data_IF_448107346787
#
_entry.id   IF_448107346787
#
_cell.length_a   1.000
_cell.length_b   1.000
_cell.length_c   1.000
_cell.angle_alpha   90.00
_cell.angle_beta   90.00
_cell.angle_gamma   90.00
#
_symmetry.space_group_name_H-M   'P 1'
#
loop_
_entity.id
_entity.type
_entity.pdbx_description
1 polymer ?
#
# COMPACT_ATOMS: atom_id res chain seq x y z
N UNK A 1 20.02 -32.67 53.91
CA UNK A 1 20.24 -31.26 53.33
C UNK A 1 19.71 -30.93 51.61
N UNK A 2 18.56 -30.96 51.53
CA UNK A 2 18.05 -31.03 50.19
C UNK A 2 18.23 -29.56 49.91
N UNK A 3 19.20 -29.72 48.54
CA UNK A 3 19.03 -28.13 47.68
C UNK A 3 17.58 -27.79 47.25
N UNK A 4 17.01 -26.99 47.72
CA UNK A 4 15.77 -26.30 47.11
C UNK A 4 16.13 -25.95 45.62
N UNK A 5 15.93 -26.14 44.38
CA UNK A 5 16.32 -25.86 43.12
C UNK A 5 15.48 -23.98 43.13
N UNK A 6 16.50 -23.20 42.52
CA UNK A 6 15.66 -22.25 41.99
C UNK A 6 14.78 -21.70 41.00
N UNK A 7 13.93 -21.04 41.22
CA UNK A 7 12.93 -20.92 39.77
C UNK A 7 12.96 -20.50 39.16
N UNK A 8 13.12 -21.37 37.71
CA UNK A 8 13.83 -20.81 36.06
C UNK A 8 12.87 -19.75 35.99
N UNK A 9 13.67 -18.50 35.41
CA UNK A 9 12.87 -17.06 34.67
C UNK A 9 12.44 -17.74 33.91
N UNK A 10 11.28 -18.09 33.52
CA UNK A 10 10.32 -18.28 32.49
C UNK A 10 10.23 -16.64 31.60
N UNK A 11 11.46 -16.46 30.64
CA UNK A 11 11.56 -15.09 29.78
C UNK A 11 10.01 -15.18 28.62
N UNK A 12 9.40 -14.43 29.19
CA UNK A 12 8.11 -14.49 28.16
C UNK A 12 8.62 -13.38 26.99
N UNK A 13 8.75 -14.20 26.07
CA UNK A 13 8.67 -13.64 24.68
C UNK A 13 7.69 -12.96 24.53
N UNK A 14 7.53 -11.72 24.35
CA UNK A 14 6.25 -10.96 23.89
C UNK A 14 6.57 -10.78 22.32
N UNK A 15 5.81 -11.31 21.69
CA UNK A 15 6.28 -11.13 20.13
C UNK A 15 5.26 -10.22 19.67
N UNK A 16 5.89 -9.26 19.75
CA UNK A 16 5.30 -7.78 18.84
C UNK A 16 4.99 -7.51 17.56
N UNK A 17 3.95 -7.87 17.50
CA UNK A 17 3.09 -7.92 16.31
C UNK A 17 3.08 -6.86 15.30
N UNK A 18 3.82 -7.12 14.58
CA UNK A 18 4.20 -5.36 13.37
C UNK A 18 2.98 -5.29 12.43
N UNK A 19 2.83 -4.09 12.36
CA UNK A 19 1.67 -3.13 11.63
C UNK A 19 2.30 -3.12 10.64
N UNK A 20 1.47 -3.50 9.66
CA UNK A 20 1.17 -3.40 7.92
C UNK A 20 0.41 -1.70 7.71
N UNK A 21 0.99 -0.82 6.59
CA UNK A 21 -0.64 -0.01 5.70
C UNK A 21 -1.04 -0.85 4.55
N UNK A 22 -2.04 -0.97 4.42
CA UNK A 22 -2.22 -1.55 3.38
C UNK A 22 -3.36 -0.49 2.74
N UNK A 23 -3.02 0.10 1.20
CA UNK A 23 -3.83 0.98 0.96
C UNK A 23 -4.69 0.41 -0.69
N UNK A 24 -6.02 0.82 -0.68
CA UNK A 24 -6.82 0.43 -1.43
C UNK A 24 -7.36 -0.85 -1.30
N UNK A 25 -7.65 -1.03 0.42
CA UNK A 25 -8.44 -1.90 0.83
C UNK A 25 -9.71 -2.38 0.18
N UNK A 26 -10.36 -1.90 -0.14
CA UNK A 26 -11.55 -2.08 -0.49
C UNK A 26 -11.76 -2.45 -1.89
N UNK A 27 -10.47 -2.27 -2.74
CA UNK A 27 -10.48 -2.52 -3.55
C UNK A 27 -10.13 -4.26 -3.98
N UNK A 28 -9.97 -4.64 -5.77
CA UNK A 28 -9.96 -6.33 -5.50
C UNK A 28 -8.33 -7.18 -4.87
N UNK A 29 -7.58 -5.84 -5.09
CA UNK A 29 -6.40 -6.88 -4.32
C UNK A 29 -6.23 -6.22 -3.97
N UNK A 30 -6.18 -4.94 -3.33
CA UNK A 30 -5.84 -4.50 -1.70
C UNK A 30 -6.52 -5.71 -0.89
N UNK A 31 -7.79 -5.72 -1.11
CA UNK A 31 -8.75 -6.45 0.59
C UNK A 31 -7.86 -8.12 0.20
N UNK A 32 -7.40 -8.79 -0.60
CA UNK A 32 -6.89 -9.98 -0.65
C UNK A 32 -5.19 -9.68 -0.05
N UNK A 33 -4.55 -9.11 -0.78
CA UNK A 33 -3.50 -8.36 0.41
C UNK A 33 -3.53 -8.02 2.10
N UNK A 34 -4.78 -7.49 2.15
CA UNK A 34 -4.90 -7.21 3.54
C UNK A 34 -5.21 -8.44 4.29
N UNK A 35 -6.21 -9.64 3.75
CA UNK A 35 -6.64 -10.79 4.11
C UNK A 35 -5.01 -11.58 4.24
N UNK A 36 -4.36 -11.47 3.43
CA UNK A 36 -3.28 -12.26 3.48
C UNK A 36 -2.15 -11.91 4.22
N UNK A 37 -2.00 -10.75 5.04
CA UNK A 37 -0.41 -10.02 5.81
C UNK A 37 -1.97 -10.66 7.35
N UNK A 38 -2.84 -10.61 7.44
CA UNK A 38 -2.95 -10.70 8.81
C UNK A 38 -2.97 -12.23 8.82
N UNK A 39 -3.21 -13.50 7.82
CA UNK A 39 -2.98 -14.54 8.06
C UNK A 39 -1.45 -14.72 8.56
N UNK A 40 -0.53 -13.92 8.15
CA UNK A 40 0.64 -14.52 7.96
C UNK A 40 1.10 -13.27 9.77
N UNK A 41 0.07 -13.17 10.57
CA UNK A 41 0.45 -12.40 11.74
C UNK A 41 0.71 -11.28 12.09
N UNK A 42 0.30 -10.21 10.64
CA UNK A 42 0.70 -8.50 11.15
C UNK A 42 -0.60 -8.13 11.39
N UNK A 43 -0.60 -6.97 12.26
CA UNK A 43 -1.87 -6.13 12.11
C UNK A 43 -1.70 -5.23 10.98
N UNK A 44 -2.69 -5.02 10.63
CA UNK A 44 -3.00 -4.45 9.50
C UNK A 44 -3.81 -3.47 9.76
N UNK A 45 -3.76 -1.81 8.97
CA UNK A 45 -4.61 -0.94 8.66
C UNK A 45 -4.44 -0.39 7.63
N UNK A 46 -5.86 -0.39 6.99
CA UNK A 46 -6.41 -0.70 5.80
C UNK A 46 -7.03 1.15 5.84
N UNK A 47 -6.73 1.65 4.28
CA UNK A 47 -6.79 2.68 4.05
C UNK A 47 -7.30 2.30 2.32
N UNK A 48 -8.57 3.46 2.38
CA UNK A 48 -9.99 3.54 0.95
C UNK A 48 -10.60 4.81 1.23
N UNK A 49 -10.70 5.12 -0.08
CA UNK A 49 -11.32 6.38 -0.10
C UNK A 49 -13.18 5.63 -0.62
N UNK A 50 -13.14 5.14 -1.02
CA UNK A 50 -14.09 4.43 -1.30
C UNK A 50 -14.63 4.60 -2.60
N UNK A 51 -13.77 5.42 -3.75
CA UNK A 51 -13.79 5.76 -4.80
C UNK A 51 -14.73 4.90 -5.72
N UNK A 52 -13.82 3.54 -5.27
CA UNK A 52 -14.45 2.20 -6.40
C UNK A 52 -14.47 1.44 -5.36
N UNK A 53 -13.86 1.39 -4.12
CA UNK A 53 -13.47 -0.01 -3.75
C UNK A 53 -15.17 -0.30 -2.55
N UNK A 54 -15.67 -0.93 -2.39
CA UNK A 54 -16.60 -1.64 -1.97
C UNK A 54 -16.58 -1.74 0.23
N UNK A 55 -16.87 -1.40 0.71
CA UNK A 55 -16.98 -1.86 2.17
C UNK A 55 -17.04 -3.31 2.42
N UNK A 56 -17.82 -4.15 2.16
CA UNK A 56 -18.13 -5.30 1.84
C UNK A 56 -17.02 -6.31 1.73
N UNK A 57 -15.98 -6.06 1.03
CA UNK A 57 -14.59 -6.53 0.45
C UNK A 57 -13.50 -6.17 1.55
N UNK A 58 -13.79 -5.36 2.37
CA UNK A 58 -12.60 -4.64 3.88
C UNK A 58 -12.57 -6.32 4.68
N UNK A 59 -11.52 -6.52 4.94
CA UNK A 59 -11.34 -7.75 6.07
C UNK A 59 -11.94 -7.52 7.37
N UNK A 60 -12.44 -8.35 8.37
CA UNK A 60 -13.23 -7.94 9.13
C UNK A 60 -12.59 -7.76 10.52
N UNK A 61 -11.30 -8.22 10.41
CA UNK A 61 -9.87 -8.46 11.05
C UNK A 61 -9.14 -7.26 10.84
N UNK A 62 -9.57 -6.33 10.64
CA UNK A 62 -8.30 -5.54 9.92
C UNK A 62 -8.39 -3.36 10.66
N UNK A 63 -8.26 -3.04 11.26
CA UNK A 63 -8.53 -1.55 11.48
C UNK A 63 -8.70 -0.91 10.03
N UNK A 64 -9.73 -0.25 9.61
CA UNK A 64 -9.98 0.71 8.95
C UNK A 64 -10.16 2.07 8.73
N UNK A 65 -9.52 2.65 8.21
CA UNK A 65 -9.25 4.25 7.96
C UNK A 65 -10.06 4.87 6.79
N UNK A 66 -11.03 5.39 6.35
CA UNK A 66 -11.94 5.72 5.34
C UNK A 66 -10.97 7.07 5.22
N UNK A 67 -9.94 7.43 3.77
CA UNK A 67 -9.38 8.76 3.44
C UNK A 67 -8.97 8.40 2.00
N UNK A 68 -8.84 9.75 1.52
CA UNK A 68 -8.14 10.37 0.58
C UNK A 68 -6.57 10.40 0.36
N UNK A 69 -5.26 9.37 0.04
CA UNK A 69 -4.32 9.74 0.33
C UNK A 69 -3.82 11.10 -0.91
N UNK A 70 -4.05 11.75 -1.31
CA UNK A 70 -4.00 12.84 -1.73
C UNK A 70 -4.24 13.97 -0.53
N UNK A 71 -5.01 13.96 0.18
CA UNK A 71 -5.39 14.91 1.69
C UNK A 71 -4.52 14.39 2.86
N UNK A 72 -3.91 15.38 3.24
CA UNK A 72 -2.93 15.42 4.45
C UNK A 72 -3.51 14.58 5.60
N UNK A 73 -4.26 15.58 5.95
CA UNK A 73 -5.23 14.97 6.97
C UNK A 73 -5.51 13.13 7.44
N UNK A 74 -5.47 12.52 5.98
CA UNK A 74 -5.61 11.22 5.97
C UNK A 74 -4.75 10.33 6.72
N UNK A 75 -3.15 11.43 6.58
CA UNK A 75 -2.23 10.43 7.73
C UNK A 75 -2.25 10.59 9.14
N UNK A 76 -2.66 11.63 9.59
CA UNK A 76 -3.02 11.84 10.97
C UNK A 76 -3.70 10.65 11.63
N UNK A 77 -4.42 10.06 11.05
CA UNK A 77 -5.39 8.72 11.75
C UNK A 77 -4.67 7.60 11.20
N UNK A 78 -3.39 7.27 10.79
CA UNK A 78 -2.87 6.38 10.51
C UNK A 78 -1.48 5.86 11.53
N UNK A 79 -1.03 4.83 11.70
CA UNK A 79 -0.28 4.43 12.69
C UNK A 79 1.07 5.55 12.64
N UNK A 80 1.46 5.38 13.66
CA UNK A 80 2.86 6.45 14.27
C UNK A 80 3.89 5.53 14.22
N UNK A 81 3.96 4.39 13.89
CA UNK A 81 5.03 3.32 13.36
C UNK A 81 4.35 2.21 12.70
N UNK A 82 5.04 1.87 11.62
CA UNK A 82 4.76 0.69 10.70
C UNK A 82 5.77 -0.16 9.91
N UNK A 83 5.87 -1.01 9.85
CA UNK A 83 7.11 -2.04 9.46
C UNK A 83 7.08 -1.94 7.80
N UNK A 84 5.62 -1.92 7.10
CA UNK A 84 5.62 -1.55 5.99
C UNK A 84 4.66 -1.27 5.42
N UNK A 85 4.69 -0.65 4.61
CA UNK A 85 3.82 0.25 3.47
C UNK A 85 3.14 -0.74 1.94
N UNK A 86 1.89 -1.53 2.33
CA UNK A 86 1.80 -1.67 0.42
C UNK A 86 0.76 -1.33 -0.16
N UNK A 87 1.09 -0.43 -1.03
CA UNK A 87 0.40 1.01 -2.04
C UNK A 87 -0.11 0.36 -2.62
N UNK A 88 -1.73 0.34 -3.01
CA UNK A 88 -2.15 -0.76 -3.97
C UNK A 88 -3.49 0.52 -4.46
N UNK A 89 -3.87 1.30 -3.40
CA UNK A 89 -4.87 2.75 -3.71
C UNK A 89 -3.92 3.19 -5.18
N UNK A 90 -5.04 3.69 -5.47
CA UNK A 90 -5.06 4.60 -7.23
C UNK A 90 -6.31 4.20 -7.96
N UNK A 91 -6.30 5.13 -9.04
CA UNK A 91 -7.01 5.42 -10.41
C UNK A 91 -6.69 4.05 -11.27
N UNK A 92 -7.13 3.36 -11.91
CA UNK A 92 -6.43 2.14 -12.56
C UNK A 92 -7.17 1.72 -14.04
N UNK A 93 -7.86 2.66 -14.76
CA UNK A 93 -8.34 2.43 -15.93
C UNK A 93 -7.34 4.05 -16.89
N UNK A 94 -6.77 3.68 -17.71
CA UNK A 94 -5.89 4.40 -18.78
C UNK A 94 -7.15 5.27 -19.26
N UNK A 95 -8.06 4.69 -19.91
CA UNK A 95 -9.33 5.64 -20.55
C UNK A 95 -9.81 6.90 -19.33
N UNK A 96 -10.14 6.23 -18.81
CA UNK A 96 -10.67 7.54 -17.45
C UNK A 96 -9.45 8.45 -17.30
N UNK A 97 -8.44 8.26 -17.41
CA UNK A 97 -7.04 9.24 -16.97
C UNK A 97 -7.45 10.08 -18.38
N UNK A 98 -7.78 10.17 -19.21
CA UNK A 98 -7.53 11.18 -20.27
C UNK A 98 -8.90 12.43 -20.09
N UNK A 99 -9.92 11.83 -19.20
CA UNK A 99 -11.29 12.08 -19.08
C UNK A 99 -11.42 13.68 -18.03
N UNK A 100 -10.17 12.78 -17.07
CA UNK A 100 -9.65 14.29 -15.83
C UNK A 100 -8.60 13.89 -15.64
N UNK A 101 -7.24 14.12 -16.41
CA UNK A 101 -5.91 13.82 -16.06
C UNK A 101 -5.51 14.75 -14.63
N UNK A 102 -5.98 15.70 -14.50
CA UNK A 102 -5.85 16.50 -12.55
C UNK A 102 -6.67 15.13 -11.92
N UNK A 103 -7.77 14.72 -11.64
CA UNK A 103 -7.69 13.85 -10.65
C UNK A 103 -7.39 12.48 -11.04
N UNK A 104 -7.01 11.60 -12.30
CA UNK A 104 -5.85 10.79 -12.26
C UNK A 104 -4.34 11.41 -11.64
N UNK A 105 -3.55 12.37 -11.29
CA UNK A 105 -2.34 13.14 -11.40
C UNK A 105 -2.24 12.99 -9.86
N UNK A 106 -3.55 13.05 -8.85
CA UNK A 106 -4.03 13.09 -7.46
C UNK A 106 -3.96 12.04 -6.94
N UNK A 107 -4.51 11.19 -7.54
CA UNK A 107 -4.69 9.37 -7.36
C UNK A 107 -3.72 8.82 -7.43
N UNK A 108 -2.99 9.15 -8.19
CA UNK A 108 -1.58 8.02 -8.76
C UNK A 108 -0.56 8.66 -7.90
N UNK A 109 -0.29 10.07 -8.17
CA UNK A 109 0.82 10.56 -8.30
C UNK A 109 1.22 11.63 -6.97
N UNK A 110 0.28 12.19 -6.40
CA UNK A 110 0.17 12.68 -5.65
C UNK A 110 0.22 12.58 -4.12
N UNK A 111 -0.42 11.28 -4.01
CA UNK A 111 -1.37 10.35 -3.13
C UNK A 111 -0.19 9.22 -2.85
N UNK A 112 0.56 9.12 -3.83
CA UNK A 112 2.08 7.84 -3.48
C UNK A 112 3.20 9.20 -2.51
N UNK A 113 3.31 10.12 -3.48
CA UNK A 113 4.33 11.37 -2.46
C UNK A 113 3.88 11.59 -1.40
N UNK A 114 2.46 11.76 -1.20
CA UNK A 114 2.23 11.71 0.41
C UNK A 114 2.20 10.62 1.64
N UNK A 115 2.07 9.15 0.79
CA UNK A 115 2.82 8.13 1.36
C UNK A 115 4.09 7.98 1.48
N UNK A 116 4.91 8.38 0.37
CA UNK A 116 6.27 8.09 0.89
C UNK A 116 6.44 8.54 2.09
N UNK A 117 6.39 9.90 1.95
CA UNK A 117 6.69 10.95 2.96
C UNK A 117 6.06 10.35 4.30
N UNK A 118 4.97 9.63 4.76
CA UNK A 118 4.44 9.34 5.50
C UNK A 118 5.26 7.84 6.26
N UNK A 119 5.64 7.04 5.07
CA UNK A 119 6.24 5.85 5.33
C UNK A 119 7.50 6.32 5.94
N UNK A 120 8.53 7.25 5.41
CA UNK A 120 9.43 7.76 5.80
C UNK A 120 9.40 8.57 7.41
N UNK A 121 8.24 8.88 7.43
CA UNK A 121 8.03 9.82 9.00
C UNK A 121 7.86 8.42 9.94
N UNK A 122 7.10 7.67 10.19
CA UNK A 122 7.38 6.24 10.38
C UNK A 122 8.37 5.28 10.73
N UNK A 123 9.41 5.26 9.92
CA UNK A 123 10.45 4.54 10.05
C UNK A 123 10.12 3.03 9.10
N UNK A 124 9.17 3.14 8.33
CA UNK A 124 8.54 1.74 7.27
C UNK A 124 9.86 1.58 6.46
N UNK A 125 10.41 -0.06 7.11
CA UNK A 125 11.45 -0.44 6.13
C UNK A 125 11.19 -1.20 4.85
N UNK A 126 9.91 -1.26 4.33
CA UNK A 126 9.87 -1.59 3.27
C UNK A 126 8.51 -0.65 2.54
N UNK A 127 8.70 -0.27 1.45
CA UNK A 127 7.36 0.04 0.66
C UNK A 127 7.14 -0.43 -0.54
N UNK A 128 6.47 -1.00 -1.21
CA UNK A 128 5.60 -1.98 -2.23
C UNK A 128 4.59 -1.16 -2.61
N UNK A 129 5.36 -1.50 -4.34
CA UNK A 129 4.04 -0.18 -5.07
C UNK A 129 3.33 -1.17 -6.08
N UNK A 130 2.29 -0.95 -6.30
CA UNK A 130 1.62 -1.73 -7.28
C UNK A 130 1.53 -0.93 -8.67
N UNK A 131 2.88 -0.39 -9.46
CA UNK A 131 2.55 -0.24 -10.68
C UNK A 131 1.74 -0.51 -11.78
N UNK A 132 1.99 -0.58 -13.02
CA UNK A 132 1.01 -1.30 -14.33
C UNK A 132 1.86 -1.58 -15.27
N UNK A 133 1.80 -1.95 -16.12
CA UNK A 133 2.10 -2.32 -17.66
C UNK A 133 1.90 -1.25 -18.24
N UNK A 134 1.21 -0.26 -17.68
CA UNK A 134 0.74 0.64 -18.80
C UNK A 134 1.99 1.91 -19.11
N UNK A 135 3.13 1.27 -17.98
CA UNK A 135 4.31 2.60 -18.18
C UNK A 135 5.33 2.27 -19.54
N UNK A 136 4.97 0.70 -19.86
CA UNK A 136 5.69 0.19 -21.15
C UNK A 136 4.94 1.04 -22.02
N UNK A 137 3.29 1.32 -22.16
CA UNK A 137 2.91 1.53 -23.81
C UNK A 137 2.70 0.66 -24.52
N UNK A 138 3.24 1.07 -25.91
CA UNK A 138 3.37 0.35 -26.85
C UNK A 138 4.34 -0.83 -27.15
N UNK A 139 3.87 -1.97 -26.19
CA UNK A 139 5.06 -2.83 -26.86
C UNK A 139 4.42 -4.47 -27.33
N UNK A 140 5.51 -4.97 -28.59
CA UNK A 140 5.56 -6.17 -28.89
C UNK A 140 4.17 -7.30 -28.46
N UNK A 141 3.18 -8.21 -29.07
CA UNK A 141 2.74 -9.47 -28.45
C UNK A 141 3.98 -10.08 -27.96
N UNK A 142 4.26 -10.36 -26.94
CA UNK A 142 5.33 -10.75 -26.33
C UNK A 142 5.54 -10.66 -24.77
N UNK A 143 6.62 -11.60 -24.61
CA UNK A 143 6.63 -11.26 -22.92
C UNK A 143 7.87 -9.85 -22.41
N UNK A 144 7.12 -9.37 -21.74
CA UNK A 144 7.73 -8.21 -21.22
C UNK A 144 9.26 -8.07 -20.44
N UNK A 145 10.44 -7.99 -20.58
CA UNK A 145 11.52 -7.94 -19.29
C UNK A 145 11.38 -6.75 -18.43
N UNK A 146 11.78 -6.88 -17.79
CA UNK A 146 11.73 -5.75 -16.47
C UNK A 146 13.22 -3.98 -16.95
N UNK A 147 13.24 -4.74 -17.69
CA UNK A 147 14.57 -3.57 -18.32
C UNK A 147 14.38 -3.04 -19.97
N UNK A 148 13.00 -3.54 -20.24
CA UNK A 148 12.40 -3.19 -21.43
C UNK A 148 11.94 -1.22 -21.40
N UNK A 149 12.53 -0.98 -22.20
CA UNK A 149 11.91 0.94 -22.41
C UNK A 149 10.73 1.13 -22.49
N UNK A 150 10.48 1.97 -21.51
CA UNK A 150 9.49 2.73 -20.38
C UNK A 150 8.81 4.00 -21.47
N UNK A 151 8.00 3.58 -22.09
CA UNK A 151 7.11 4.72 -22.33
C UNK A 151 5.49 4.90 -23.12
N UNK A 152 4.96 5.35 -21.65
CA UNK A 152 3.56 5.49 -21.21
C UNK A 152 2.76 6.23 -22.29
N UNK A 153 1.28 5.78 -23.32
CA UNK A 153 0.37 6.57 -23.59
C UNK A 153 -0.64 7.13 -23.08
N UNK A 154 -0.58 6.81 -21.64
CA UNK A 154 -2.14 7.20 -20.93
C UNK A 154 -1.53 8.57 -19.78
N UNK A 155 -2.21 9.34 -19.59
CA UNK A 155 -1.64 9.78 -18.23
C UNK A 155 -1.67 9.02 -17.00
N UNK A 156 -2.41 8.25 -17.17
CA UNK A 156 -2.42 7.14 -15.57
C UNK A 156 -1.24 6.51 -16.08
N UNK A 157 -0.55 6.04 -17.06
CA UNK A 157 0.86 5.21 -17.15
C UNK A 157 1.96 6.88 -16.91
N UNK A 158 1.68 7.43 -17.19
CA UNK A 158 2.59 8.71 -16.97
C UNK A 158 2.71 8.80 -15.50
N UNK A 159 1.60 9.23 -15.40
CA UNK A 159 1.27 8.91 -13.19
C UNK A 159 2.09 7.98 -12.47
N UNK A 160 1.72 6.72 -13.48
CA UNK A 160 2.24 5.17 -12.23
C UNK A 160 4.15 5.44 -12.35
N UNK A 161 4.71 5.52 -14.03
CA UNK A 161 6.03 5.97 -14.42
C UNK A 161 6.67 6.84 -13.05
N UNK A 162 5.83 7.87 -13.01
CA UNK A 162 6.40 8.99 -11.97
C UNK A 162 6.22 8.40 -10.54
N UNK A 163 5.59 8.06 -10.34
CA UNK A 163 5.36 7.07 -8.40
C UNK A 163 6.59 6.45 -8.74
N UNK A 164 7.09 5.54 -9.79
CA UNK A 164 8.20 4.82 -9.89
C UNK A 164 9.39 5.75 -9.27
N UNK A 165 9.66 6.81 -9.97
CA UNK A 165 10.63 7.70 -10.14
C UNK A 165 10.74 7.98 -8.40
N UNK A 166 10.38 7.95 -7.82
CA UNK A 166 10.22 9.18 -6.72
C UNK A 166 10.29 7.73 -5.44
N UNK A 167 10.42 6.72 -6.03
CA UNK A 167 11.01 5.43 -5.00
C UNK A 167 11.93 5.11 -5.14
#
# INVERSE_FOLDING_TARGET
MARLGEPGLATTFILVTKTVVVTGVAGFIGSQVAARMVREGFAVVGVDDLSSGKVANIPSSIDFVEGDLAVKGTFEKLPKQCAAVLHLAGQSSGEMSFDDPVADLHKNTVSTLNLIQYAISVGAQRFVYASSMSVYGNVPDAPIAEDEHVAPLSCYGVGKLAAENYL
#
